data_IF_737782589585
#
_entry.id   IF_737782589585
#
_cell.length_a   1.000
_cell.length_b   1.000
_cell.length_c   1.000
_cell.angle_alpha   90.00
_cell.angle_beta   90.00
_cell.angle_gamma   90.00
#
_symmetry.space_group_name_H-M   'P 1'
#
loop_
_entity.id
_entity.type
_entity.pdbx_description
1 polymer ?
#
# COMPACT_ATOMS: atom_id res chain seq x y z
N UNK A 1 -1.61 10.94 -10.25
CA UNK A 1 -0.84 10.15 -9.50
C UNK A 1 0.68 10.71 -9.55
N UNK A 2 1.17 10.74 -8.45
CA UNK A 2 2.60 11.31 -7.80
C UNK A 2 3.69 9.98 -7.58
N UNK A 3 4.45 9.98 -8.12
CA UNK A 3 5.80 8.38 -7.84
C UNK A 3 6.25 8.81 -6.86
N UNK A 4 5.68 8.06 -5.85
CA UNK A 4 6.15 7.93 -4.28
C UNK A 4 7.82 7.43 -4.18
N UNK A 5 8.59 7.97 -4.26
CA UNK A 5 10.49 7.92 -4.38
C UNK A 5 10.61 6.33 -3.21
N UNK A 6 10.04 6.92 -2.13
CA UNK A 6 10.32 6.57 -0.96
C UNK A 6 9.67 4.97 -0.59
N UNK A 7 8.79 5.02 -1.02
CA UNK A 7 7.28 3.68 -1.61
C UNK A 7 8.17 2.82 -2.08
N UNK A 8 8.84 3.22 -3.42
CA UNK A 8 8.86 2.43 -4.40
C UNK A 8 10.32 1.98 -3.75
N UNK A 9 10.82 2.30 -3.21
CA UNK A 9 12.33 1.90 -2.19
C UNK A 9 11.99 0.88 -1.67
N UNK A 10 11.27 1.26 -0.60
CA UNK A 10 11.04 0.19 0.02
C UNK A 10 10.53 -1.04 -0.50
N UNK A 11 9.68 -0.80 -1.56
CA UNK A 11 8.71 -1.97 -2.08
C UNK A 11 10.21 -3.41 -2.14
N UNK A 12 10.94 -2.19 -2.91
CA UNK A 12 12.35 -2.70 -3.84
C UNK A 12 12.96 -3.49 -2.49
N UNK A 13 13.17 -3.08 -1.72
CA UNK A 13 13.87 -3.55 -0.47
C UNK A 13 13.01 -4.71 0.10
N UNK A 14 11.78 -4.42 -0.03
CA UNK A 14 11.09 -5.98 0.15
C UNK A 14 10.87 -6.99 -0.09
N UNK A 15 10.93 -6.98 -1.76
CA UNK A 15 11.30 -7.93 -3.01
C UNK A 15 12.51 -8.22 -2.60
N UNK A 16 13.81 -8.03 -2.62
CA UNK A 16 15.10 -7.92 -2.19
C UNK A 16 15.51 -9.06 -1.43
N UNK A 17 14.67 -8.19 -0.05
CA UNK A 17 14.58 -9.19 1.34
C UNK A 17 14.14 -10.79 1.60
N UNK A 18 13.09 -11.01 0.03
CA UNK A 18 12.37 -11.93 0.34
C UNK A 18 13.15 -13.38 -0.61
N UNK A 19 14.12 -12.63 -1.34
CA UNK A 19 15.30 -13.58 -2.20
C UNK A 19 16.07 -13.60 -1.61
N UNK A 20 16.53 -13.01 -0.21
CA UNK A 20 17.78 -13.13 0.72
C UNK A 20 19.02 -12.77 -0.47
N UNK A 21 18.67 -11.38 -1.31
CA UNK A 21 19.66 -10.69 -1.74
C UNK A 21 20.06 -9.58 -1.28
N UNK A 22 21.67 -9.54 -1.48
CA UNK A 22 22.10 -8.27 -1.20
C UNK A 22 21.62 -6.92 -2.25
N UNK A 23 22.12 -5.42 -1.79
CA UNK A 23 21.69 -4.53 -2.98
C UNK A 23 22.25 -5.15 -4.34
N UNK A 24 23.92 -5.59 -4.05
CA UNK A 24 24.47 -5.86 -5.16
C UNK A 24 23.88 -6.85 -5.84
N UNK A 25 23.71 -7.92 -5.68
CA UNK A 25 22.87 -9.03 -5.92
C UNK A 25 21.42 -8.27 -6.86
N UNK A 26 20.92 -7.74 -6.55
CA UNK A 26 19.77 -7.38 -6.86
C UNK A 26 20.03 -6.09 -8.15
N UNK A 27 21.24 -5.89 -8.14
CA UNK A 27 21.49 -4.64 -9.17
C UNK A 27 22.01 -5.50 -10.34
N UNK A 28 23.13 -6.50 -9.71
CA UNK A 28 23.27 -7.46 -10.72
C UNK A 28 22.40 -8.55 -11.41
N UNK A 29 20.61 -9.01 -10.87
CA UNK A 29 19.87 -9.49 -11.40
C UNK A 29 18.90 -8.89 -12.25
N UNK A 30 19.30 -6.83 -12.28
CA UNK A 30 18.55 -6.08 -13.11
C UNK A 30 19.95 -5.86 -14.24
N UNK A 31 20.57 -5.88 -14.11
CA UNK A 31 21.67 -5.62 -15.22
C UNK A 31 21.76 -3.98 -14.98
N UNK A 32 21.52 -3.46 -13.75
CA UNK A 32 22.12 -2.16 -13.21
C UNK A 32 23.02 -1.85 -12.51
N UNK A 33 23.70 -1.00 -12.53
CA UNK A 33 25.13 -0.34 -11.59
C UNK A 33 24.45 -0.68 -10.39
N UNK A 34 25.50 -1.27 -8.96
CA UNK A 34 24.71 -1.30 -8.06
C UNK A 34 24.62 0.38 -7.22
N UNK A 35 25.62 1.25 -8.01
CA UNK A 35 25.40 2.76 -7.37
C UNK A 35 23.51 3.22 -7.65
N UNK A 36 23.45 3.06 -8.85
CA UNK A 36 22.56 3.17 -9.34
C UNK A 36 20.86 3.00 -8.49
N UNK A 37 21.12 1.48 -8.41
CA UNK A 37 20.20 0.42 -7.42
C UNK A 37 19.67 1.32 -6.58
N UNK A 38 20.80 1.35 -5.64
CA UNK A 38 20.95 1.91 -3.84
C UNK A 38 20.35 2.72 -3.90
N UNK A 39 20.52 4.11 -4.69
CA UNK A 39 19.96 5.01 -5.15
C UNK A 39 18.86 4.94 -4.63
N UNK A 40 18.25 4.57 -5.82
CA UNK A 40 16.76 4.08 -5.96
C UNK A 40 15.79 3.47 -4.70
N UNK A 41 16.39 2.78 -4.04
CA UNK A 41 16.09 2.00 -3.38
C UNK A 41 15.80 2.77 -1.52
N UNK A 42 17.32 3.53 -2.08
CA UNK A 42 16.93 4.72 -0.64
C UNK A 42 16.32 6.18 -1.21
N UNK A 43 15.84 5.87 -2.23
CA UNK A 43 14.35 7.19 -2.42
C UNK A 43 15.17 8.12 -3.21
N UNK A 44 16.35 8.31 -3.41
CA UNK A 44 16.93 9.34 -4.29
C UNK A 44 16.81 9.63 -5.45
N UNK A 45 16.57 8.69 -6.25
CA UNK A 45 16.49 8.47 -7.87
C UNK A 45 15.16 8.40 -7.94
N UNK A 46 14.66 8.46 -9.27
CA UNK A 46 13.23 7.50 -9.91
C UNK A 46 13.57 6.77 -10.64
N UNK A 47 12.86 5.37 -10.99
CA UNK A 47 13.09 4.48 -11.34
C UNK A 47 12.66 5.08 -12.89
N UNK A 48 13.31 4.13 -13.94
CA UNK A 48 13.11 3.95 -15.15
C UNK A 48 11.94 3.14 -15.93
N UNK A 49 11.34 4.03 -16.84
CA UNK A 49 10.17 2.61 -17.33
C UNK A 49 10.86 1.31 -17.85
N UNK A 50 11.84 1.68 -18.03
CA UNK A 50 12.67 0.08 -18.50
C UNK A 50 12.54 -0.53 -17.15
N UNK A 51 13.26 -0.42 -16.28
CA UNK A 51 13.58 -0.94 -15.03
C UNK A 51 12.95 -1.34 -14.05
N UNK A 52 11.55 -1.01 -14.60
CA UNK A 52 10.15 -0.90 -14.15
C UNK A 52 9.75 -2.17 -14.59
N UNK A 53 9.88 -2.13 -16.06
CA UNK A 53 9.43 -3.51 -16.93
C UNK A 53 10.16 -4.73 -16.65
N UNK A 54 11.55 -4.67 -16.45
CA UNK A 54 12.54 -5.46 -15.77
C UNK A 54 12.13 -6.45 -14.75
N UNK A 55 11.56 -5.36 -13.75
CA UNK A 55 11.50 -6.02 -11.98
C UNK A 55 10.04 -6.72 -12.34
N UNK A 56 8.88 -6.09 -12.79
CA UNK A 56 7.52 -6.64 -13.42
C UNK A 56 8.02 -8.12 -13.72
N UNK A 57 8.64 -8.08 -14.71
CA UNK A 57 8.93 -9.08 -15.55
C UNK A 57 9.27 -10.48 -15.08
N UNK A 58 10.66 -9.79 -14.07
CA UNK A 58 11.68 -10.94 -13.82
C UNK A 58 11.09 -11.33 -12.58
N UNK A 59 10.17 -10.52 -11.76
CA UNK A 59 9.85 -10.90 -9.95
C UNK A 59 8.52 -11.15 -9.68
N UNK A 60 7.50 -11.21 -11.15
CA UNK A 60 5.77 -11.28 -11.29
C UNK A 60 5.11 -9.88 -10.30
N UNK A 61 5.89 -8.70 -10.09
CA UNK A 61 5.54 -7.92 -9.18
C UNK A 61 4.34 -6.96 -10.13
N UNK A 62 3.06 -7.03 -9.44
CA UNK A 62 2.44 -5.94 -9.71
C UNK A 62 3.00 -4.49 -9.59
N UNK A 63 2.24 -3.97 -10.81
CA UNK A 63 3.24 -2.68 -10.84
C UNK A 63 2.53 -1.29 -10.26
N UNK A 64 1.25 -1.99 -9.40
CA UNK A 64 0.43 -1.18 -8.70
C UNK A 64 1.05 -1.33 -7.11
N UNK A 65 1.41 -2.31 -6.81
CA UNK A 65 2.55 -2.87 -5.70
C UNK A 65 3.25 -2.12 -5.92
N UNK A 66 4.24 -2.04 -6.72
CA UNK A 66 5.76 -1.48 -7.10
C UNK A 66 5.70 0.13 -6.72
N UNK A 67 4.22 0.62 -7.35
CA UNK A 67 4.64 2.09 -6.80
C UNK A 67 4.24 2.84 -5.39
N UNK A 68 3.35 1.37 -5.26
CA UNK A 68 2.60 1.82 -3.53
C UNK A 68 1.18 2.09 -3.71
N UNK A 69 0.50 1.74 -5.21
CA UNK A 69 -0.74 2.15 -5.64
C UNK A 69 -1.56 1.51 -4.94
N UNK A 70 -2.77 1.60 -3.90
CA UNK A 70 -3.20 0.68 -3.51
C UNK A 70 -5.06 0.76 -4.49
N UNK A 71 -5.46 0.09 -4.81
CA UNK A 71 -6.92 0.13 -5.36
C UNK A 71 -7.70 0.50 -4.02
N UNK A 72 -8.62 1.21 -4.53
CA UNK A 72 -9.84 2.07 -4.14
C UNK A 72 -10.51 0.73 -3.03
N UNK A 73 -10.38 -0.07 -3.61
CA UNK A 73 -11.48 -1.40 -3.06
C UNK A 73 -10.52 -2.07 -1.73
N UNK A 74 -9.16 -2.28 -1.89
CA UNK A 74 -8.01 -2.85 -1.02
C UNK A 74 -8.68 -1.46 0.30
N UNK A 75 -8.16 -0.54 -0.16
CA UNK A 75 -8.23 0.87 1.01
C UNK A 75 -9.81 0.35 1.42
N UNK A 76 -10.81 0.45 0.98
CA UNK A 76 -12.05 0.22 1.54
C UNK A 76 -12.04 -0.87 2.72
N UNK A 77 -11.80 -1.94 2.20
CA UNK A 77 -11.87 -3.57 2.83
C UNK A 77 -10.49 -3.47 4.22
N UNK A 78 -9.29 -2.73 3.99
CA UNK A 78 -8.70 -2.15 5.09
C UNK A 78 -9.24 -1.35 6.33
N UNK A 79 -9.68 -0.51 5.28
CA UNK A 79 -10.59 0.26 6.84
C UNK A 79 -11.60 -0.11 7.06
N UNK A 80 -12.66 -0.66 6.71
CA UNK A 80 -13.37 -1.79 7.33
C UNK A 80 -13.16 -3.12 7.99
N UNK A 81 -11.94 -3.44 7.52
CA UNK A 81 -11.43 -4.39 8.92
C UNK A 81 -10.65 -4.13 9.70
N UNK A 82 -10.00 -2.78 10.24
CA UNK A 82 -9.91 -1.96 11.47
C UNK A 82 -10.98 -1.54 12.24
N UNK A 83 -12.02 -1.27 11.41
CA UNK A 83 -13.21 -0.61 12.11
C UNK A 83 -13.52 -1.91 12.71
N UNK A 84 -14.09 -3.16 12.29
CA UNK A 84 -14.17 -4.58 12.69
C UNK A 84 -13.39 -5.00 13.65
N UNK A 85 -12.35 -4.73 14.05
CA UNK A 85 -11.05 -5.31 14.64
C UNK A 85 -11.78 -4.37 16.03
N UNK A 86 -11.71 -2.96 16.14
CA UNK A 86 -11.81 -2.19 17.01
C UNK A 86 -12.87 -2.48 17.64
N UNK A 87 -14.53 -2.61 17.14
CA UNK A 87 -15.46 -3.00 17.73
C UNK A 87 -15.49 -4.36 18.42
N UNK A 88 -14.67 -5.47 17.91
CA UNK A 88 -14.77 -6.64 18.89
C UNK A 88 -13.86 -6.14 20.20
N UNK A 89 -13.18 -5.36 20.03
CA UNK A 89 -11.94 -5.41 20.96
C UNK A 89 -12.86 -4.64 22.52
N UNK A 90 -13.94 -3.64 22.14
CA UNK A 90 -14.84 -3.34 23.06
C UNK A 90 -15.55 -4.26 23.98
N UNK A 91 -16.33 -3.76 25.38
CA UNK A 91 -16.82 -4.52 25.95
C UNK A 91 -18.65 -4.68 25.58
N UNK A 92 -18.99 -5.64 25.67
CA UNK A 92 -20.33 -6.18 24.72
C UNK A 92 -21.35 -4.24 24.86
N UNK A 93 -21.51 -3.91 26.47
CA UNK A 93 -22.32 -2.64 26.44
C UNK A 93 -21.62 -1.47 25.37
N UNK A 94 -20.43 -1.18 24.69
CA UNK A 94 -19.94 -0.32 24.47
C UNK A 94 -19.64 -0.71 23.23
N UNK A 95 -20.03 -2.07 22.85
CA UNK A 95 -20.19 -2.07 21.11
C UNK A 95 -21.82 -1.81 20.79
N UNK A 96 -22.09 -2.44 21.36
CA UNK A 96 -23.71 -2.38 21.30
C UNK A 96 -24.33 -0.54 21.35
N UNK A 97 -23.61 0.07 21.88
CA UNK A 97 -23.55 1.74 22.17
C UNK A 97 -22.86 2.39 21.06
N UNK A 98 -21.99 1.78 20.17
CA UNK A 98 -21.00 2.37 19.23
C UNK A 98 -21.52 2.53 18.07
N UNK A 99 -22.31 0.65 17.77
CA UNK A 99 -23.17 0.26 16.49
C UNK A 99 -24.28 1.34 16.33
N UNK A 100 -25.32 2.03 17.49
CA UNK A 100 -26.51 2.29 17.51
C UNK A 100 -25.92 3.87 17.48
N UNK A 101 -25.14 4.43 17.40
CA UNK A 101 -24.46 5.75 17.00
C UNK A 101 -24.27 5.36 16.27
N UNK A 102 -23.44 4.82 15.26
CA UNK A 102 -22.91 4.37 14.04
C UNK A 102 -24.29 4.30 12.98
N UNK A 103 -25.12 4.17 13.75
CA UNK A 103 -26.82 3.92 12.56
C UNK A 103 -27.07 5.25 12.72
N UNK A 104 -27.24 5.75 14.01
CA UNK A 104 -28.46 7.11 13.93
C UNK A 104 -27.50 8.04 12.79
N UNK A 105 -25.77 8.21 12.99
CA UNK A 105 -25.49 9.05 12.33
C UNK A 105 -25.41 8.61 10.69
N UNK A 106 -25.71 7.40 10.04
CA UNK A 106 -25.97 7.05 8.91
C UNK A 106 -27.09 7.33 8.27
N UNK A 107 -28.40 7.41 9.38
CA UNK A 107 -29.52 7.73 9.36
C UNK A 107 -29.70 9.00 8.73
N UNK A 108 -28.99 10.18 9.76
CA UNK A 108 -28.65 11.05 9.48
C UNK A 108 -28.82 12.02 7.88
N UNK A 109 -27.32 11.01 7.58
CA UNK A 109 -26.39 11.41 6.25
C UNK A 109 -27.66 10.71 5.18
N UNK A 110 -28.35 10.04 5.49
CA UNK A 110 -29.50 9.46 4.21
C UNK A 110 -30.37 10.31 4.35
N UNK A 111 -30.81 11.30 5.25
CA UNK A 111 -32.34 12.22 5.51
C UNK A 111 -31.44 13.45 4.72
N UNK A 112 -30.21 13.58 5.02
CA UNK A 112 -29.57 14.91 4.57
C UNK A 112 -29.69 14.62 2.81
N UNK A 113 -29.37 13.35 1.95
CA UNK A 113 -29.65 13.28 0.87
C UNK A 113 -31.26 13.54 0.24
N UNK A 114 -31.94 12.86 0.87
CA UNK A 114 -33.38 13.21 0.43
C UNK A 114 -33.89 14.90 0.17
N UNK A 115 -33.14 16.15 0.96
CA UNK A 115 -33.49 17.32 0.66
C UNK A 115 -32.32 17.95 0.28
N UNK A 116 -31.75 16.98 -0.86
CA UNK A 116 -31.59 17.47 -1.93
C UNK A 116 -32.29 17.20 -3.12
#
# INVERSE_FOLDING_TARGET
MIYDIYAVGTTLRSIRNKYGYTQNDMAESLDVSYIHYSQIEQGRHRMSLELMLKIVTKYGVDPNTLFGIESREKRENKEMSVLEDKLQMLKPKDREYAMYTCLIFIEGLEARKEVV
#
